data_IF_601761539564
#
_entry.id   IF_601761539564
#
_cell.length_a   1.000
_cell.length_b   1.000
_cell.length_c   1.000
_cell.angle_alpha   90.00
_cell.angle_beta   90.00
_cell.angle_gamma   90.00
#
_symmetry.space_group_name_H-M   'P 1'
#
loop_
_entity.id
_entity.type
_entity.pdbx_description
1 polymer ?
#
# COMPACT_ATOMS: atom_id res chain seq x y z
N UNK A 1 13.06 13.34 -20.23
CA UNK A 1 12.68 13.12 -18.58
C UNK A 1 13.50 11.28 -18.45
N UNK A 2 14.52 11.10 -17.61
CA UNK A 2 15.52 9.89 -17.43
C UNK A 2 14.08 8.74 -16.63
N UNK A 3 14.38 7.91 -17.02
CA UNK A 3 13.21 6.54 -16.58
C UNK A 3 13.62 6.33 -15.10
N UNK A 4 14.81 6.76 -15.09
CA UNK A 4 15.53 6.75 -12.89
C UNK A 4 14.28 7.62 -12.46
N UNK A 5 13.62 8.50 -12.69
CA UNK A 5 12.78 9.42 -11.91
C UNK A 5 11.27 9.44 -12.16
N UNK A 6 10.69 8.18 -13.61
CA UNK A 6 9.59 7.58 -13.37
C UNK A 6 8.99 7.19 -12.77
N UNK A 7 9.86 6.14 -11.84
CA UNK A 7 9.33 4.77 -11.03
C UNK A 7 9.38 5.26 -9.69
N UNK A 8 9.92 6.16 -9.10
CA UNK A 8 9.55 7.02 -7.84
C UNK A 8 8.06 7.98 -7.81
N UNK A 9 8.16 8.48 -9.21
CA UNK A 9 6.97 9.46 -9.21
C UNK A 9 5.28 8.25 -9.07
N UNK A 10 5.78 7.54 -10.04
CA UNK A 10 4.61 6.54 -9.94
C UNK A 10 4.11 5.96 -8.90
N UNK A 11 5.18 5.73 -7.92
CA UNK A 11 4.98 4.86 -6.34
C UNK A 11 4.29 5.92 -5.70
N UNK A 12 5.15 7.47 -5.58
CA UNK A 12 4.78 7.92 -4.71
C UNK A 12 3.20 8.67 -5.23
N UNK A 13 3.02 8.81 -7.00
CA UNK A 13 1.51 8.95 -6.81
C UNK A 13 0.63 8.10 -6.83
N UNK A 14 0.65 6.88 -6.71
CA UNK A 14 -0.23 5.72 -6.27
C UNK A 14 -0.45 5.33 -4.64
N UNK A 15 0.49 5.66 -3.80
CA UNK A 15 0.74 5.93 -2.41
C UNK A 15 -0.27 7.28 -2.08
N UNK A 16 -0.24 8.49 -3.00
CA UNK A 16 -1.06 10.00 -2.61
C UNK A 16 -2.35 9.46 -2.68
N UNK A 17 -2.69 8.59 -4.17
CA UNK A 17 -4.19 8.09 -4.33
C UNK A 17 -4.65 7.60 -2.96
N UNK A 18 -3.74 6.18 -2.82
CA UNK A 18 -4.19 5.57 -1.22
C UNK A 18 -4.13 6.03 -0.08
N UNK A 19 -3.28 7.16 0.39
CA UNK A 19 -3.42 8.13 1.44
C UNK A 19 -4.85 8.90 1.27
N UNK A 20 -5.12 9.83 -0.15
CA UNK A 20 -6.22 10.47 0.31
C UNK A 20 -7.87 9.62 0.23
N UNK A 21 -7.89 8.23 -0.24
CA UNK A 21 -8.99 7.58 -0.33
C UNK A 21 -9.13 6.82 1.12
N UNK A 22 -8.30 7.13 2.03
CA UNK A 22 -7.91 5.92 2.86
C UNK A 22 -8.67 6.65 3.89
N UNK A 23 -8.10 8.39 3.74
CA UNK A 23 -8.48 9.72 4.64
C UNK A 23 -10.28 10.01 4.02
N UNK A 24 -10.83 9.93 3.25
CA UNK A 24 -12.19 9.81 2.80
C UNK A 24 -12.82 8.84 3.33
N UNK A 25 -13.20 7.72 3.12
CA UNK A 25 -12.98 6.30 4.24
C UNK A 25 -13.79 6.71 5.65
N UNK A 26 -12.20 6.86 6.17
CA UNK A 26 -12.08 6.71 7.33
C UNK A 26 -13.19 8.55 7.92
N UNK A 27 -13.38 9.10 7.39
CA UNK A 27 -14.33 10.83 7.34
C UNK A 27 -15.69 10.24 7.05
N UNK A 28 -15.96 9.00 7.18
CA UNK A 28 -17.29 8.83 6.65
C UNK A 28 -18.32 9.00 8.44
N UNK A 29 -19.37 9.48 8.45
CA UNK A 29 -19.94 9.44 9.85
C UNK A 29 -20.83 7.98 10.31
N UNK A 30 -21.28 7.10 8.61
CA UNK A 30 -21.90 6.23 8.54
C UNK A 30 -21.89 5.14 7.59
N UNK A 31 -22.00 4.05 8.12
CA UNK A 31 -21.49 2.84 7.00
C UNK A 31 -22.93 2.90 6.12
N UNK A 32 -23.25 3.78 5.06
CA UNK A 32 -23.88 3.35 3.69
C UNK A 32 -23.54 2.24 2.79
N UNK A 33 -24.69 1.87 2.23
CA UNK A 33 -24.28 0.85 0.72
C UNK A 33 -22.90 1.73 0.23
N UNK A 34 -22.80 2.69 -0.14
CA UNK A 34 -21.87 3.42 -0.87
C UNK A 34 -20.81 3.22 -0.46
N UNK A 35 -21.19 3.55 1.03
CA UNK A 35 -19.73 3.59 1.55
C UNK A 35 -18.65 2.59 1.95
N UNK A 36 -19.70 0.93 1.68
CA UNK A 36 -19.40 -0.07 1.62
C UNK A 36 -18.53 -0.56 0.09
N UNK A 37 -19.04 0.10 -0.89
CA UNK A 37 -18.63 -0.63 -2.35
C UNK A 37 -18.14 0.01 -2.36
N UNK A 38 -17.73 1.62 -1.75
CA UNK A 38 -15.95 2.40 -2.38
C UNK A 38 -14.56 1.24 -1.83
N UNK A 39 -15.16 0.78 -0.26
CA UNK A 39 -14.52 0.26 0.74
C UNK A 39 -14.07 -1.10 0.46
N UNK A 40 -15.09 -1.54 -0.79
CA UNK A 40 -14.20 -2.87 -1.10
C UNK A 40 -13.60 -2.59 -2.29
N UNK A 41 -13.69 -1.72 -3.29
CA UNK A 41 -12.89 -1.37 -4.41
C UNK A 41 -11.27 -0.74 -3.59
N UNK A 42 -11.17 0.17 -2.80
CA UNK A 42 -10.28 0.26 -1.99
C UNK A 42 -9.77 -0.59 -1.29
N UNK A 43 -9.93 -1.79 -1.03
CA UNK A 43 -9.62 -2.99 -0.46
C UNK A 43 -8.62 -3.75 -1.84
N UNK A 44 -9.67 -3.58 -2.64
CA UNK A 44 -8.82 -4.51 -3.32
C UNK A 44 -7.99 -3.42 -4.54
N UNK A 45 -8.05 -2.32 -4.75
CA UNK A 45 -6.54 -1.34 -5.24
C UNK A 45 -5.45 -1.67 -4.23
N UNK A 46 -5.30 -1.77 -3.28
CA UNK A 46 -4.17 -2.05 -2.01
C UNK A 46 -3.89 -3.52 -2.37
N UNK A 47 -4.46 -4.41 -2.37
CA UNK A 47 -4.19 -5.98 -2.55
C UNK A 47 -3.36 -5.86 -3.96
N UNK A 48 -4.21 -5.02 -5.05
CA UNK A 48 -3.37 -5.40 -6.42
C UNK A 48 -2.12 -4.60 -6.57
N UNK A 49 -1.92 -3.05 -5.93
CA UNK A 49 -1.07 -2.38 -5.96
C UNK A 49 0.45 -2.98 -5.13
N UNK A 50 0.19 -3.80 -3.74
CA UNK A 50 0.95 -4.84 -3.62
C UNK A 50 1.26 -6.01 -3.89
N UNK A 51 0.48 -6.44 -4.69
CA UNK A 51 0.64 -7.79 -5.64
C UNK A 51 1.54 -7.64 -6.67
N UNK A 52 1.56 -6.07 -7.62
CA UNK A 52 2.67 -5.91 -8.31
C UNK A 52 3.73 -5.72 -7.93
N UNK A 53 3.90 -4.91 -6.68
CA UNK A 53 5.27 -4.92 -5.77
C UNK A 53 6.09 -6.27 -5.67
N UNK A 54 5.21 -7.50 -5.33
CA UNK A 54 6.19 -8.51 -4.54
C UNK A 54 6.08 -9.20 -5.69
N UNK A 55 5.59 -8.81 -6.58
CA UNK A 55 6.02 -10.32 -7.82
C UNK A 55 6.84 -9.65 -8.29
N UNK A 56 6.59 -8.49 -8.82
CA UNK A 56 7.44 -7.73 -10.17
C UNK A 56 8.72 -6.62 -9.76
N UNK A 57 8.19 -5.79 -8.62
CA UNK A 57 9.52 -4.02 -8.59
C UNK A 57 10.12 -5.12 -7.20
N UNK A 58 10.07 -5.75 -6.15
CA UNK A 58 10.67 -6.80 -5.02
C UNK A 58 11.42 -7.25 -5.86
N UNK A 59 10.91 -8.34 -6.37
CA UNK A 59 12.32 -9.18 -7.53
C UNK A 59 12.96 -8.68 -8.35
N UNK A 60 12.45 -7.64 -9.10
CA UNK A 60 14.14 -6.63 -9.65
C UNK A 60 14.81 -6.22 -8.66
N UNK A 61 14.34 -5.51 -7.48
CA UNK A 61 15.39 -4.67 -6.49
C UNK A 61 16.23 -6.10 -6.31
N UNK A 62 15.53 -7.15 -5.33
CA UNK A 62 16.65 -8.43 -4.94
C UNK A 62 17.30 -8.51 -5.75
N UNK A 63 16.95 -8.45 -7.21
CA UNK A 63 18.00 -8.71 -8.32
C UNK A 63 19.36 -7.57 -8.47
N UNK A 64 18.83 -6.52 -8.25
CA UNK A 64 19.87 -5.26 -8.89
C UNK A 64 20.49 -4.92 -7.42
N UNK A 65 19.85 -4.79 -6.35
CA UNK A 65 20.13 -4.34 -4.95
C UNK A 65 20.16 -5.24 -4.20
N UNK A 66 21.09 -6.48 -3.84
CA UNK A 66 20.80 -7.64 -2.56
C UNK A 66 21.31 -6.78 -1.54
N UNK A 67 21.45 -5.63 -0.86
CA UNK A 67 21.95 -4.81 -0.02
C UNK A 67 20.44 -4.45 0.47
N UNK A 68 19.32 -4.72 -0.03
CA UNK A 68 17.47 -4.60 -0.32
C UNK A 68 17.31 -5.51 0.77
N UNK A 69 17.50 -6.76 0.74
CA UNK A 69 17.17 -7.85 1.01
C UNK A 69 16.41 -7.86 2.44
N UNK A 70 17.33 -7.24 3.80
CA UNK A 70 16.27 -6.90 4.97
C UNK A 70 15.33 -6.14 4.88
N UNK A 71 15.16 -4.77 3.57
CA UNK A 71 14.21 -4.15 3.85
C UNK A 71 13.03 -4.65 3.01
N UNK A 72 12.87 -5.35 2.05
CA UNK A 72 12.42 -5.89 1.37
C UNK A 72 11.66 -7.19 1.97
N UNK A 73 12.23 -7.91 2.91
CA UNK A 73 12.03 -8.66 3.99
C UNK A 73 11.15 -8.49 4.77
N UNK A 74 10.91 -7.34 5.23
CA UNK A 74 9.99 -6.11 5.78
C UNK A 74 9.04 -6.24 5.10
N UNK A 75 8.82 -5.02 4.03
CA UNK A 75 7.73 -5.12 3.32
C UNK A 75 7.12 -5.76 2.84
N UNK A 76 7.49 -6.91 2.47
CA UNK A 76 6.59 -8.29 2.81
C UNK A 76 5.94 -8.49 3.59
N UNK A 77 6.34 -8.70 4.75
CA UNK A 77 5.77 -8.61 6.14
C UNK A 77 4.66 -8.10 6.44
N UNK A 78 5.32 -6.33 6.40
CA UNK A 78 3.83 -5.63 6.42
C UNK A 78 2.35 -5.75 5.27
N UNK A 79 2.71 -6.04 4.32
CA UNK A 79 2.00 -6.63 3.01
C UNK A 79 1.34 -7.69 3.77
N UNK A 80 1.43 -8.39 4.17
CA UNK A 80 0.65 -10.03 4.68
C UNK A 80 0.08 -9.02 6.00
N UNK A 81 0.40 -8.33 6.67
CA UNK A 81 -0.70 -7.62 7.61
C UNK A 81 -1.57 -6.78 7.26
N UNK A 82 -1.56 -5.88 6.25
CA UNK A 82 -2.65 -5.57 5.62
C UNK A 82 -3.08 -5.98 4.96
N UNK A 83 -2.91 -7.22 4.14
CA UNK A 83 -3.69 -8.08 3.42
C UNK A 83 -4.58 -9.07 5.02
N UNK A 84 -3.95 -8.91 5.57
CA UNK A 84 -5.12 -9.81 6.98
C UNK A 84 -6.25 -8.71 7.60
N UNK A 85 -6.08 -7.55 7.43
CA UNK A 85 -6.72 -6.31 7.69
C UNK A 85 -7.78 -6.01 6.90
N UNK A 86 -7.17 -5.92 5.47
CA UNK A 86 -8.32 -5.80 3.97
C UNK A 86 -9.35 -7.26 4.23
N UNK A 87 -8.92 -8.11 4.52
CA UNK A 87 -9.84 -9.42 4.49
C UNK A 87 -11.00 -9.59 5.90
N UNK A 88 -10.47 -8.57 7.14
CA UNK A 88 -11.06 -8.64 8.13
C UNK A 88 -12.21 -7.62 7.54
N UNK A 89 -12.08 -6.03 7.04
CA UNK A 89 -12.79 -4.98 6.71
C UNK A 89 -14.12 -6.09 5.41
N UNK A 90 -13.78 -6.61 4.62
CA UNK A 90 -14.55 -7.10 3.73
C UNK A 90 -15.79 -7.81 4.60
N UNK A 91 -15.39 -8.87 5.47
CA UNK A 91 -16.01 -9.72 6.19
C UNK A 91 -16.74 -9.15 6.88
N UNK A 92 -16.67 -8.04 7.48
CA UNK A 92 -17.35 -6.76 8.58
C UNK A 92 -18.37 -6.15 8.38
N UNK A 93 -19.38 -6.40 9.39
CA UNK A 93 -20.98 -5.51 8.91
C UNK A 93 -20.60 -4.24 9.49
N UNK A 94 -19.51 -4.09 10.33
CA UNK A 94 -18.81 -2.69 10.66
C UNK A 94 -17.67 -2.85 10.63
N UNK A 95 -16.70 -1.93 9.72
CA UNK A 95 -15.12 -1.94 9.37
C UNK A 95 -14.70 -0.91 10.05
N UNK A 96 -15.46 0.28 10.89
CA UNK A 96 -14.48 1.35 11.38
C UNK A 96 -13.02 1.18 12.01
N UNK A 97 -13.19 0.43 12.89
CA UNK A 97 -12.19 -0.28 13.46
C UNK A 97 -11.31 -0.81 12.72
N UNK A 98 -11.86 -1.79 12.08
CA UNK A 98 -10.31 -2.50 11.05
C UNK A 98 -9.84 -1.19 10.19
N UNK A 99 -10.28 -0.61 9.83
CA UNK A 99 -10.27 1.33 8.71
C UNK A 99 -9.16 1.65 9.25
N UNK A 100 -9.63 2.15 10.96
CA UNK A 100 -8.24 2.69 11.44
C UNK A 100 -7.12 2.05 11.89
N UNK A 101 -6.84 0.78 11.88
CA UNK A 101 -6.21 -0.05 12.03
C UNK A 101 -5.15 -0.09 11.08
N UNK A 102 -6.27 -0.06 9.50
CA UNK A 102 -5.58 -0.24 8.29
C UNK A 102 -5.16 1.47 7.92
N UNK A 103 -5.14 2.36 8.55
CA UNK A 103 -4.87 3.64 8.61
C UNK A 103 -3.43 3.50 9.07
N UNK A 104 -3.12 3.16 10.28
CA UNK A 104 -1.91 3.20 11.31
C UNK A 104 -0.84 2.26 10.75
N UNK A 105 -1.40 0.58 10.18
CA UNK A 105 -0.54 -0.03 9.61
C UNK A 105 0.08 0.29 8.16
N UNK A 106 -0.99 0.56 7.20
CA UNK A 106 -0.82 1.51 5.85
C UNK A 106 0.06 2.21 5.49
N UNK A 107 -0.38 3.45 6.11
CA UNK A 107 0.72 4.35 5.92
C UNK A 107 1.89 4.92 6.73
N UNK A 108 2.06 3.81 7.71
CA UNK A 108 3.58 3.76 8.45
C UNK A 108 4.41 2.84 7.33
N UNK A 109 3.35 2.00 6.76
CA UNK A 109 4.40 1.37 5.60
C UNK A 109 4.47 2.29 4.54
N UNK A 110 3.62 3.01 3.22
CA UNK A 110 3.63 3.43 2.83
C UNK A 110 4.82 4.43 2.48
N UNK A 111 5.10 5.09 3.93
CA UNK A 111 6.23 6.36 4.65
C UNK A 111 7.47 5.40 4.41
N UNK A 112 7.19 4.36 5.32
CA UNK A 112 8.22 3.71 5.12
C UNK A 112 9.03 3.22 3.70
N UNK A 113 8.30 2.60 2.89
CA UNK A 113 8.92 1.96 1.67
C UNK A 113 9.09 3.35 0.57
N UNK A 114 8.32 4.14 0.73
CA UNK A 114 9.14 5.41 -0.16
C UNK A 114 10.31 5.87 0.69
N UNK A 115 10.62 5.86 1.99
CA UNK A 115 11.91 6.68 2.55
C UNK A 115 12.96 5.16 1.78
N UNK A 116 12.79 4.17 1.82
CA UNK A 116 13.74 2.89 1.33
C UNK A 116 13.78 2.58 -0.25
N UNK A 117 12.87 2.71 -1.15
CA UNK A 117 12.77 2.08 -2.15
C UNK A 117 13.28 3.59 -2.99
N UNK A 118 12.99 4.36 -2.62
CA UNK A 118 13.06 5.90 -3.65
C UNK A 118 14.21 5.73 -3.93
N UNK A 119 15.37 6.00 -3.32
CA UNK A 119 16.75 6.00 -3.00
C UNK A 119 17.38 4.57 -4.69
N UNK A 120 16.89 3.71 -4.64
CA UNK A 120 17.17 2.51 -5.57
C UNK A 120 16.69 2.94 -6.53
N UNK A 121 15.06 2.94 -6.81
CA UNK A 121 14.15 3.41 -7.81
C UNK A 121 14.70 4.29 -8.72
N UNK A 122 15.22 5.71 -8.31
CA UNK A 122 16.10 6.40 -9.25
C UNK A 122 17.44 5.95 -9.58
N UNK A 123 18.26 4.90 -9.09
CA UNK A 123 19.08 3.81 -9.99
C UNK A 123 18.83 3.18 -10.84
N UNK A 124 17.63 2.83 -10.98
CA UNK A 124 16.99 1.62 -12.06
C UNK A 124 16.93 2.27 -13.31
#
# INVERSE_FOLDING_TARGET
MSRDHAMVRELIAVHDGLRRELKELRGASEITGDLRVRCMYYCHHVEMHHTVESHYLFTTLRARFPESAEVIDRLEREHGKVAEILAAIERAADFREDLERLAEELLAHLDYEEEQLAPLLSRL
#
